data_IF_002251462453
#
_entry.id   IF_002251462453
#
_cell.length_a   1.000
_cell.length_b   1.000
_cell.length_c   1.000
_cell.angle_alpha   90.00
_cell.angle_beta   90.00
_cell.angle_gamma   90.00
#
_symmetry.space_group_name_H-M   'P 1'
#
loop_
_entity.id
_entity.type
_entity.pdbx_description
1 polymer ?
#
# COMPACT_ATOMS: atom_id res chain seq x y z
N UNK A 1 -21.36 14.67 8.29
CA UNK A 1 -20.24 14.64 7.82
C UNK A 1 -19.70 13.96 9.75
N UNK A 2 -18.55 14.00 9.63
CA UNK A 2 -18.02 13.98 10.86
C UNK A 2 -17.13 15.26 11.30
N UNK A 3 -18.19 15.33 12.71
CA UNK A 3 -17.54 16.24 13.21
C UNK A 3 -15.66 16.83 13.57
N UNK A 4 -15.70 18.10 13.70
CA UNK A 4 -13.92 18.54 13.55
C UNK A 4 -13.11 18.02 14.51
N UNK A 5 -13.97 18.42 15.83
CA UNK A 5 -13.34 17.71 16.98
C UNK A 5 -13.15 16.20 17.40
N UNK A 6 -13.90 15.36 16.34
CA UNK A 6 -13.53 13.88 16.06
C UNK A 6 -12.63 13.87 14.68
N UNK A 7 -11.51 14.40 14.07
CA UNK A 7 -11.07 14.29 12.74
C UNK A 7 -9.59 14.60 13.53
N UNK A 8 -8.80 13.42 13.12
CA UNK A 8 -7.15 13.93 13.40
C UNK A 8 -6.05 13.68 12.14
N UNK A 9 -5.62 14.53 11.54
CA UNK A 9 -5.17 15.38 10.86
C UNK A 9 -3.34 14.49 11.27
N UNK A 10 -2.97 13.92 9.85
CA UNK A 10 -1.93 12.84 10.14
C UNK A 10 -0.47 13.35 8.83
N UNK A 11 0.81 13.32 9.28
CA UNK A 11 1.41 13.24 8.22
C UNK A 11 2.29 12.32 8.36
N UNK A 12 3.47 12.05 7.52
CA UNK A 12 4.12 10.78 7.90
C UNK A 12 4.98 11.17 9.06
N UNK A 13 5.60 10.12 9.94
CA UNK A 13 5.96 10.57 11.21
C UNK A 13 5.06 10.70 12.38
N UNK A 14 4.12 10.71 12.37
CA UNK A 14 3.25 11.37 13.46
C UNK A 14 2.89 9.72 14.22
N UNK A 15 2.42 9.75 15.54
CA UNK A 15 2.16 8.62 16.19
C UNK A 15 0.93 9.04 16.84
N UNK A 16 -0.41 8.38 17.05
CA UNK A 16 -1.69 8.42 17.63
C UNK A 16 -1.71 7.09 18.85
N UNK A 17 -1.86 7.69 20.04
CA UNK A 17 -2.34 6.55 21.02
C UNK A 17 -3.91 6.52 20.95
N UNK A 18 -4.59 5.53 21.02
CA UNK A 18 -5.83 5.70 21.39
C UNK A 18 -5.60 4.07 22.28
N UNK A 19 -6.22 4.65 23.81
CA UNK A 19 -6.06 3.30 24.12
C UNK A 19 -4.76 2.55 24.46
N UNK A 20 -4.70 1.02 24.28
CA UNK A 20 -3.94 0.00 24.04
C UNK A 20 -3.65 -0.07 22.72
N UNK A 21 -3.63 0.92 21.57
CA UNK A 21 -3.59 0.98 20.47
C UNK A 21 -3.24 2.31 20.19
N UNK A 22 -1.59 1.45 19.24
CA UNK A 22 -0.94 3.04 18.71
C UNK A 22 -0.65 2.61 17.17
N UNK A 23 -0.85 4.02 16.90
CA UNK A 23 -1.29 4.39 15.30
C UNK A 23 0.24 5.01 15.17
N UNK A 24 0.64 4.38 13.98
CA UNK A 24 2.05 4.81 13.14
C UNK A 24 1.87 5.60 11.93
N UNK A 25 1.78 6.70 11.67
CA UNK A 25 1.38 7.59 10.23
C UNK A 25 2.91 7.47 9.17
N UNK A 26 3.32 7.03 8.21
CA UNK A 26 4.18 6.29 6.89
C UNK A 26 4.27 7.00 6.27
N UNK A 27 5.42 6.93 5.53
CA UNK A 27 5.37 7.38 3.65
C UNK A 27 4.41 6.60 2.78
N UNK A 28 3.50 7.11 2.54
CA UNK A 28 2.86 6.44 1.20
C UNK A 28 3.87 6.38 0.03
N UNK A 29 3.28 5.28 -0.76
CA UNK A 29 3.87 5.12 -2.44
C UNK A 29 2.36 5.43 -3.27
N UNK A 30 1.93 5.82 -3.20
CA UNK A 30 0.50 6.27 -3.90
C UNK A 30 0.87 7.01 -5.38
N UNK A 31 0.04 6.58 -6.16
CA UNK A 31 0.26 7.19 -7.39
C UNK A 31 0.18 8.42 -8.22
N UNK A 32 -0.36 9.17 -6.92
CA UNK A 32 -0.72 10.45 -7.12
C UNK A 32 0.61 11.40 -7.05
N UNK A 33 1.85 10.31 -6.24
CA UNK A 33 3.41 10.99 -6.10
C UNK A 33 4.16 9.87 -7.17
N UNK A 34 3.43 9.67 -8.13
CA UNK A 34 4.10 8.73 -8.94
C UNK A 34 3.50 9.23 -10.59
N UNK A 35 2.76 10.14 -10.70
CA UNK A 35 2.48 10.52 -11.89
C UNK A 35 3.53 11.50 -12.69
N UNK A 36 3.65 10.73 -13.82
CA UNK A 36 5.14 10.91 -14.45
C UNK A 36 5.24 11.22 -16.15
N UNK A 37 3.90 11.38 -16.54
CA UNK A 37 3.70 11.96 -17.71
C UNK A 37 3.07 13.20 -17.99
N UNK A 38 3.41 14.29 -18.87
CA UNK A 38 3.19 15.40 -18.81
C UNK A 38 1.35 14.90 -19.72
N UNK A 39 0.25 15.33 -19.29
CA UNK A 39 -1.05 14.87 -19.64
C UNK A 39 -1.05 16.71 -21.02
N UNK A 40 -1.73 16.10 -22.14
CA UNK A 40 -1.28 17.04 -23.33
C UNK A 40 -2.25 18.27 -22.77
N UNK A 41 -2.21 19.55 -22.69
CA UNK A 41 -3.17 20.39 -22.47
C UNK A 41 -3.64 20.65 -20.91
N UNK A 42 -3.00 20.11 -20.05
CA UNK A 42 -2.76 19.96 -18.57
C UNK A 42 -2.46 21.93 -18.15
N UNK A 43 -1.71 22.35 -19.41
CA UNK A 43 -1.17 23.70 -19.12
C UNK A 43 -2.34 24.59 -19.54
N UNK A 44 -3.13 24.15 -20.30
CA UNK A 44 -4.55 25.36 -20.34
C UNK A 44 -5.15 25.29 -19.56
N UNK A 45 -5.44 24.39 -18.57
CA UNK A 45 -6.37 23.74 -17.23
C UNK A 45 -5.74 24.73 -16.19
N UNK A 46 -4.20 25.42 -16.35
CA UNK A 46 -3.94 25.60 -14.81
C UNK A 46 -3.04 24.79 -14.11
N UNK A 47 -3.02 23.67 -14.44
CA UNK A 47 -2.28 22.53 -13.45
C UNK A 47 -1.14 22.86 -13.83
N UNK A 48 -0.28 22.51 -12.39
CA UNK A 48 1.00 22.21 -13.26
C UNK A 48 1.54 20.90 -13.06
N UNK A 49 2.30 20.99 -14.21
CA UNK A 49 2.64 20.06 -14.97
C UNK A 49 3.61 19.31 -13.77
N UNK A 50 3.24 18.43 -13.10
CA UNK A 50 3.93 17.24 -12.20
C UNK A 50 4.70 15.96 -13.16
N UNK A 51 5.29 16.54 -14.25
CA UNK A 51 6.09 15.22 -14.66
C UNK A 51 7.20 14.96 -14.18
N UNK A 52 7.74 15.32 -12.95
CA UNK A 52 8.74 14.66 -12.25
C UNK A 52 8.26 13.78 -11.14
N UNK A 53 8.64 13.06 -10.77
CA UNK A 53 8.33 12.68 -9.40
C UNK A 53 8.13 13.98 -7.97
N UNK A 54 7.05 13.70 -6.92
CA UNK A 54 6.94 15.01 -6.38
C UNK A 54 8.09 14.60 -5.36
N UNK A 55 8.75 15.80 -4.83
CA UNK A 55 9.58 15.56 -4.16
C UNK A 55 9.47 14.66 -2.56
N UNK A 56 9.78 14.05 -2.28
CA UNK A 56 9.54 12.92 -0.63
C UNK A 56 9.12 13.58 -0.19
N UNK A 57 9.07 14.91 -0.27
CA UNK A 57 8.10 15.93 1.17
C UNK A 57 6.64 16.09 0.24
N UNK A 58 6.68 16.12 -0.34
CA UNK A 58 5.17 16.36 -1.14
C UNK A 58 4.52 14.98 -1.57
N UNK A 59 5.38 13.78 -1.35
CA UNK A 59 4.72 12.61 -1.41
C UNK A 59 4.54 12.74 0.42
N UNK A 60 5.23 12.55 1.44
CA UNK A 60 4.80 12.64 2.72
C UNK A 60 3.58 13.57 3.00
N UNK A 61 3.20 14.50 2.25
CA UNK A 61 1.65 15.53 2.79
C UNK A 61 0.76 14.58 2.19
N UNK A 62 0.41 13.78 0.96
CA UNK A 62 -0.82 13.73 0.19
C UNK A 62 -1.16 12.62 0.80
N UNK A 63 -0.46 11.23 1.39
CA UNK A 63 -0.98 9.85 1.73
C UNK A 63 0.01 9.72 3.11
N UNK A 64 -0.87 8.56 3.49
CA UNK A 64 0.05 8.18 4.67
C UNK A 64 -0.19 7.04 4.33
N UNK A 65 0.82 5.94 4.92
CA UNK A 65 0.24 4.12 5.13
C UNK A 65 0.44 4.48 6.87
N UNK A 66 -0.06 3.40 7.60
CA UNK A 66 -0.27 2.63 9.11
C UNK A 66 0.13 1.41 8.93
N UNK A 67 0.84 2.14 10.50
CA UNK A 67 1.27 0.75 10.87
C UNK A 67 0.01 0.54 12.30
N UNK A 68 -0.43 -0.55 12.76
CA UNK A 68 -1.10 -0.16 14.21
C UNK A 68 -0.56 -1.76 14.85
N UNK A 69 -0.30 -0.69 16.26
CA UNK A 69 0.87 -1.88 17.37
C UNK A 69 -0.57 -1.98 18.08
N UNK A 70 -1.67 -3.31 18.14
CA UNK A 70 -2.32 -3.93 19.03
C UNK A 70 -1.66 -4.95 20.02
N UNK A 71 -2.60 -5.46 20.78
CA UNK A 71 -2.47 -6.30 21.97
C UNK A 71 -2.03 -7.96 20.98
N UNK A 72 -2.93 -7.65 20.05
CA UNK A 72 -3.12 -8.85 18.99
C UNK A 72 -2.17 -9.32 18.01
N UNK A 73 -1.20 -8.04 17.80
CA UNK A 73 -0.27 -8.38 16.85
C UNK A 73 -0.13 -6.64 16.17
N UNK A 74 0.76 -6.65 15.26
CA UNK A 74 0.82 -5.67 14.34
C UNK A 74 0.41 -5.67 13.04
N UNK A 75 -0.12 -4.70 12.61
CA UNK A 75 -0.83 -4.82 11.70
C UNK A 75 -0.47 -3.26 10.59
N UNK A 76 -0.13 -3.64 9.37
CA UNK A 76 0.45 -2.80 8.10
C UNK A 76 -0.87 -2.13 7.16
N UNK A 77 -1.16 -1.30 6.98
CA UNK A 77 -2.07 -0.73 6.04
C UNK A 77 -1.44 0.22 5.18
N UNK A 78 -0.79 -0.16 3.62
CA UNK A 78 -0.25 0.22 2.56
C UNK A 78 -1.51 1.09 2.16
N UNK A 79 -2.49 0.84 2.21
CA UNK A 79 -3.22 1.43 1.58
C UNK A 79 -3.40 1.68 -0.26
N UNK A 80 -3.10 2.67 -0.90
CA UNK A 80 -3.42 2.62 -2.65
C UNK A 80 -2.20 2.71 -2.47
N UNK A 81 -0.95 2.41 -1.71
CA UNK A 81 0.45 2.24 -2.27
C UNK A 81 1.14 1.34 -3.31
N UNK A 82 2.01 1.67 -4.47
CA UNK A 82 2.58 0.82 -5.39
C UNK A 82 3.70 0.26 -4.86
N UNK A 83 4.17 -0.33 -5.33
CA UNK A 83 5.33 -0.94 -4.84
C UNK A 83 6.70 -0.31 -5.09
N UNK A 84 7.44 -0.16 -3.93
CA UNK A 84 8.82 0.36 -3.62
C UNK A 84 9.60 -0.32 -2.84
N UNK A 85 10.64 -0.74 -3.01
CA UNK A 85 11.68 -0.75 -2.67
C UNK A 85 12.12 -0.36 -0.78
N UNK A 86 11.12 1.34 -0.84
CA UNK A 86 11.06 1.46 0.80
C UNK A 86 10.21 1.04 1.56
N UNK A 87 9.47 0.18 0.75
CA UNK A 87 8.98 -0.87 2.36
C UNK A 87 9.99 -0.93 3.14
N UNK A 88 11.13 -1.90 2.89
CA UNK A 88 12.13 -2.58 3.56
C UNK A 88 12.51 -1.16 4.60
N UNK A 89 12.66 0.18 5.02
CA UNK A 89 12.36 0.54 6.04
C UNK A 89 11.30 0.46 7.02
N UNK A 90 9.87 0.68 6.62
CA UNK A 90 9.49 -0.10 7.27
C UNK A 90 9.10 -1.12 7.94
N UNK A 91 9.58 -2.42 6.98
CA UNK A 91 9.68 -3.64 7.57
C UNK A 91 11.33 -3.59 8.45
N UNK A 92 11.93 -2.95 8.57
CA UNK A 92 13.03 -2.52 9.32
C UNK A 92 12.58 -2.51 10.72
N UNK A 93 11.84 -1.01 10.13
CA UNK A 93 11.42 -0.34 11.78
C UNK A 93 10.34 -0.96 12.69
N UNK A 94 9.59 -1.94 12.11
CA UNK A 94 8.05 -2.42 12.80
C UNK A 94 8.63 -4.06 12.52
N UNK A 95 8.10 -4.59 13.31
CA UNK A 95 8.11 -5.96 13.12
C UNK A 95 6.15 -6.20 12.79
N UNK A 96 6.13 -6.77 12.13
CA UNK A 96 4.52 -6.66 10.87
C UNK A 96 4.27 -7.94 10.99
N UNK A 97 3.38 -8.26 11.70
CA UNK A 97 2.20 -9.82 11.39
C UNK A 97 1.59 -9.89 10.13
N UNK A 98 0.71 -8.84 10.24
CA UNK A 98 -0.11 -8.26 8.92
C UNK A 98 0.33 -7.66 8.16
N UNK A 99 0.36 -7.34 7.21
CA UNK A 99 -0.07 -6.66 5.99
C UNK A 99 -1.20 -6.42 5.12
N UNK A 100 -1.92 -5.79 4.73
CA UNK A 100 -2.95 -5.33 3.96
C UNK A 100 -2.69 -3.96 2.61
N UNK A 101 -2.43 -4.56 1.49
CA UNK A 101 -2.30 -3.98 0.45
C UNK A 101 -3.07 -4.57 -0.87
N UNK A 102 -3.25 -2.82 -1.36
CA UNK A 102 -4.33 -2.85 -2.74
C UNK A 102 -3.34 -3.83 -3.77
N UNK A 103 -4.33 -4.80 -4.61
CA UNK A 103 -4.01 -5.74 -5.45
C UNK A 103 -4.92 -5.59 -6.33
N UNK A 104 -4.82 -5.60 -7.86
CA UNK A 104 -5.62 -5.95 -8.57
C UNK A 104 -5.05 -5.42 -10.26
N UNK A 105 -6.18 -5.55 -10.99
CA UNK A 105 -5.81 -5.30 -12.40
C UNK A 105 -5.92 -3.43 -12.81
N UNK A 106 -4.82 -3.05 -13.36
CA UNK A 106 -4.86 -1.91 -13.66
C UNK A 106 -5.54 -1.15 -14.98
N UNK A 107 -5.68 -0.20 -15.07
CA UNK A 107 -6.13 0.39 -16.62
C UNK A 107 -5.31 0.63 -17.41
N UNK A 108 -5.39 0.76 -18.42
CA UNK A 108 -4.42 0.86 -19.81
C UNK A 108 -3.86 2.22 -19.52
N UNK A 109 -2.57 2.38 -19.26
CA UNK A 109 -1.51 3.83 -18.72
C UNK A 109 -1.80 3.84 -17.30
N UNK A 110 -3.02 3.63 -16.54
CA UNK A 110 -2.73 3.89 -15.12
C UNK A 110 -2.07 2.90 -14.51
N UNK A 111 -0.47 2.82 -13.50
CA UNK A 111 -0.55 2.25 -12.47
C UNK A 111 -1.64 2.41 -11.15
N UNK A 112 -2.25 1.86 -10.85
CA UNK A 112 -3.09 2.25 -9.59
C UNK A 112 -3.06 1.08 -8.91
N UNK A 113 -2.62 -0.42 -8.65
CA UNK A 113 -3.01 -1.26 -8.29
C UNK A 113 -1.64 -2.19 -8.15
N UNK A 114 -0.66 -2.99 -7.36
CA UNK A 114 0.33 -3.57 -6.98
C UNK A 114 -0.27 -4.54 -8.15
N UNK A 115 0.75 -5.36 -8.72
CA UNK A 115 0.56 -6.64 -9.56
C UNK A 115 0.63 -7.89 -8.69
N UNK A 116 0.59 -9.27 -8.58
CA UNK A 116 0.46 -10.04 -7.64
C UNK A 116 2.33 -10.28 -7.00
N UNK A 117 2.95 -9.95 -8.58
CA UNK A 117 4.37 -10.44 -8.35
C UNK A 117 5.28 -8.61 -7.69
N UNK A 118 4.11 -7.94 -7.12
CA UNK A 118 4.88 -6.40 -6.65
C UNK A 118 4.10 -6.82 -5.27
N UNK A 119 2.52 -7.62 -4.60
CA UNK A 119 2.47 -7.70 -3.54
C UNK A 119 3.55 -8.72 -2.77
N UNK A 120 4.08 -9.91 -3.41
CA UNK A 120 4.96 -10.72 -2.68
C UNK A 120 5.86 -10.44 -2.68
N UNK A 121 6.96 -9.04 -3.60
CA UNK A 121 7.89 -8.15 -2.65
C UNK A 121 7.57 -7.74 -1.99
N UNK A 122 6.39 -6.73 -1.87
CA UNK A 122 6.60 -5.97 -0.96
C UNK A 122 6.48 -6.94 0.76
N UNK A 123 5.96 -7.98 0.54
CA UNK A 123 5.84 -8.76 1.89
C UNK A 123 7.14 -8.96 2.08
N UNK A 124 8.43 -9.66 1.44
CA UNK A 124 9.51 -9.88 1.65
C UNK A 124 9.74 -8.29 2.21
N UNK A 125 9.89 -7.64 1.71
CA UNK A 125 10.20 -5.78 1.98
C UNK A 125 9.78 -5.98 3.49
N UNK A 126 8.66 -5.61 3.71
CA UNK A 126 7.88 -5.52 4.95
C UNK A 126 8.37 -6.47 6.11
N UNK A 127 8.58 -7.84 5.78
CA UNK A 127 9.17 -8.87 6.45
C UNK A 127 7.75 -9.57 7.50
N UNK A 128 6.96 -9.66 6.52
CA UNK A 128 5.52 -9.37 7.08
C UNK A 128 4.88 -11.17 7.66
N UNK A 129 4.52 -11.61 8.27
CA UNK A 129 4.15 -13.23 8.59
C UNK A 129 3.06 -13.37 7.41
N UNK A 130 1.88 -12.53 7.51
CA UNK A 130 0.49 -12.35 6.00
C UNK A 130 0.53 -11.25 5.49
N UNK A 131 0.49 -11.29 4.46
CA UNK A 131 -0.07 -10.59 3.54
C UNK A 131 -1.81 -10.73 3.05
N UNK A 132 -2.22 -9.91 3.02
CA UNK A 132 -4.05 -10.16 2.80
C UNK A 132 -4.02 -8.90 1.67
N UNK A 133 -4.45 -9.18 0.55
CA UNK A 133 -4.59 -8.61 -1.05
C UNK A 133 -6.18 -7.97 -0.68
N UNK A 134 -6.24 -6.50 -1.01
CA UNK A 134 -7.47 -6.01 -0.50
C UNK A 134 -7.37 -4.82 -1.96
N UNK A 135 -8.72 -4.72 -2.03
CA UNK A 135 -9.08 -3.54 -3.74
C UNK A 135 -9.09 -4.06 -4.80
N UNK A 136 -9.33 -5.46 -4.87
CA UNK A 136 -9.04 -6.22 -6.01
C UNK A 136 -10.31 -6.85 -6.80
N UNK A 137 -11.80 -6.72 -5.42
CA UNK A 137 -12.82 -6.50 -6.21
C UNK A 137 -14.02 -5.54 -5.72
N UNK A 138 -13.91 -4.80 -5.94
CA UNK A 138 -14.58 -3.40 -5.91
C UNK A 138 -15.16 -3.05 -7.16
N UNK A 139 -14.21 -3.36 -8.12
CA UNK A 139 -14.78 -2.41 -9.90
C UNK A 139 -14.97 -3.81 -10.29
N UNK A 140 -16.13 -3.60 -11.24
CA UNK A 140 -16.50 -5.22 -11.66
C UNK A 140 -15.51 -4.76 -13.32
N UNK A 141 -15.05 -4.12 -13.50
CA UNK A 141 -14.47 -3.92 -14.95
C UNK A 141 -12.79 -4.10 -14.51
N UNK A 142 -12.26 -4.46 -13.28
CA UNK A 142 -10.98 -4.88 -13.43
C UNK A 142 -10.85 -5.39 -11.60
N UNK A 143 -11.69 -6.40 -11.57
CA UNK A 143 -11.30 -7.48 -10.97
C UNK A 143 -10.75 -8.31 -11.07
N UNK A 144 -9.40 -8.90 -10.31
CA UNK A 144 -8.26 -9.64 -10.17
C UNK A 144 -8.20 -10.97 -9.40
N UNK A 145 -8.34 -12.31 -10.49
CA UNK A 145 -8.23 -13.17 -9.47
C UNK A 145 -6.85 -13.28 -8.39
N UNK A 146 -7.17 -13.44 -7.08
CA UNK A 146 -5.89 -13.82 -6.11
C UNK A 146 -5.31 -15.09 -6.27
N UNK A 147 -6.04 -16.06 -6.77
CA UNK A 147 -5.80 -17.38 -7.02
C UNK A 147 -3.86 -17.39 -8.42
N UNK A 148 -3.84 -15.62 -8.72
CA UNK A 148 -2.46 -15.55 -9.34
C UNK A 148 -1.29 -15.32 -8.25
N UNK A 149 -2.16 -15.09 -7.24
CA UNK A 149 -1.30 -14.66 -6.45
C UNK A 149 -0.70 -15.84 -5.60
N UNK A 150 -1.60 -16.49 -5.40
CA UNK A 150 -1.53 -18.54 -4.45
C UNK A 150 -0.61 -19.13 -5.77
N UNK A 151 -0.64 -19.16 -7.17
CA UNK A 151 -0.44 -20.00 -7.73
C UNK A 151 1.49 -19.08 -8.04
N UNK A 152 1.81 -18.01 -7.55
CA UNK A 152 2.97 -17.26 -7.96
C UNK A 152 3.32 -17.70 -6.66
N UNK A 153 3.15 -17.20 -5.11
CA UNK A 153 3.71 -17.61 -4.19
C UNK A 153 3.81 -19.19 -3.77
N UNK A 154 3.46 -20.29 -4.76
CA UNK A 154 3.51 -21.26 -4.37
C UNK A 154 4.80 -22.15 -5.14
N UNK A 155 4.70 -20.93 -6.34
CA UNK A 155 6.21 -21.48 -7.42
C UNK A 155 7.34 -21.28 -6.54
N UNK A 156 7.71 -19.75 -6.06
CA UNK A 156 8.61 -18.94 -5.65
C UNK A 156 9.29 -19.71 -4.23
N UNK A 157 8.14 -19.77 -3.24
CA UNK A 157 8.41 -19.61 -1.99
C UNK A 157 9.66 -20.52 -1.19
N UNK A 158 9.63 -22.24 -1.85
CA UNK A 158 10.66 -22.76 -1.53
C UNK A 158 12.19 -21.88 -1.97
N UNK A 159 12.39 -22.01 -3.66
CA UNK A 159 13.53 -21.06 -3.93
C UNK A 159 13.76 -19.81 -3.35
N UNK A 160 12.66 -19.12 -3.26
CA UNK A 160 12.91 -17.95 -2.40
C UNK A 160 13.09 -17.37 -1.14
N UNK A 161 12.37 -18.33 -0.29
CA UNK A 161 12.63 -18.81 0.51
C UNK A 161 11.47 -18.00 1.65
N UNK A 162 10.57 -17.60 1.24
CA UNK A 162 9.74 -16.39 1.56
C UNK A 162 9.25 -17.12 3.31
N UNK A 163 9.06 -16.49 4.16
CA UNK A 163 9.06 -16.62 5.17
C UNK A 163 7.47 -16.42 5.45
N UNK A 164 6.52 -15.65 4.32
CA UNK A 164 4.98 -15.18 4.72
C UNK A 164 4.29 -16.63 3.87
N UNK A 165 2.97 -16.00 4.54
CA UNK A 165 1.88 -16.42 3.47
C UNK A 165 0.99 -15.35 3.01
N UNK A 166 0.39 -15.66 1.71
CA UNK A 166 -0.91 -15.14 1.28
C UNK A 166 -2.25 -15.94 2.37
N UNK A 167 -2.45 -14.63 3.10
CA UNK A 167 -3.82 -15.21 3.23
C UNK A 167 -4.90 -14.89 2.29
N UNK A 168 -5.83 -15.77 1.57
CA UNK A 168 -7.05 -15.21 0.97
C UNK A 168 -8.24 -15.69 1.92
N UNK A 169 -9.51 -14.85 1.75
CA UNK A 169 -11.08 -15.31 1.67
C UNK A 169 -11.44 -15.72 0.63
N UNK A 170 -11.89 -17.15 0.46
CA UNK A 170 -13.04 -17.06 -0.22
C UNK A 170 -14.22 -16.52 -0.08
N UNK A 171 -14.71 -16.05 -0.68
CA UNK A 171 -16.24 -15.40 -0.61
C UNK A 171 -17.26 -16.48 -1.21
N UNK A 172 -17.32 -17.23 -0.44
CA UNK A 172 -18.23 -18.01 -0.41
C UNK A 172 -20.20 -17.62 -1.12
#
# INVERSE_FOLDING_TARGET
GVPEDRIITVKPGDTIELKDVKIHALDSFDRTCLVTLPVEGAEEQGGELHGLCPSDEEMGRKAVNYVFETPGGTIYHGADSHYSINFAKHGKQFDIDVALNNYGENPVGIADKMTSVDLLRMAECLRTNVIIPVHHDIWTNFMASTDEILALWRMRKDRLQYKFHPFIREVG
#
